data_IF_422989120596
#
_entry.id   IF_422989120596
#
_cell.length_a   1.000
_cell.length_b   1.000
_cell.length_c   1.000
_cell.angle_alpha   90.00
_cell.angle_beta   90.00
_cell.angle_gamma   90.00
#
_symmetry.space_group_name_H-M   'P 1'
#
loop_
_entity.id
_entity.type
_entity.pdbx_description
1 polymer ?
#
# COMPACT_ATOMS: atom_id res chain seq x y z
N UNK A 1 -0.96 13.92 18.03
CA UNK A 1 -0.72 12.58 16.98
C UNK A 1 -0.28 13.58 15.67
N UNK A 2 1.28 12.75 15.75
CA UNK A 2 2.12 13.34 14.42
C UNK A 2 1.02 12.71 13.02
N UNK A 3 0.31 13.99 12.32
CA UNK A 3 0.17 13.69 11.26
C UNK A 3 1.31 13.30 10.01
N UNK A 4 0.88 12.42 9.54
CA UNK A 4 2.26 12.18 8.46
C UNK A 4 2.27 13.04 7.40
N UNK A 5 4.04 13.26 7.31
CA UNK A 5 4.00 14.35 6.26
C UNK A 5 4.19 13.69 4.98
N UNK A 6 2.83 14.57 4.30
CA UNK A 6 2.73 14.71 2.48
C UNK A 6 0.59 14.44 2.98
N UNK A 7 -0.32 14.65 3.96
CA UNK A 7 -1.32 14.84 3.90
C UNK A 7 -1.87 16.04 3.80
N UNK A 8 -1.98 16.79 2.60
CA UNK A 8 -2.15 17.91 2.09
C UNK A 8 -4.01 17.40 2.25
N UNK A 9 -4.55 18.02 2.29
CA UNK A 9 -6.30 18.28 1.78
C UNK A 9 -6.09 18.34 0.47
N UNK A 10 -6.42 17.73 -0.70
CA UNK A 10 -6.39 17.70 -2.22
C UNK A 10 -7.91 18.79 -2.51
N UNK A 11 -7.67 20.24 -2.66
CA UNK A 11 -8.99 20.48 -2.76
C UNK A 11 -9.96 20.25 -3.68
N UNK A 12 -9.33 19.31 -4.76
CA UNK A 12 -10.02 18.70 -5.90
C UNK A 12 -11.19 17.79 -5.21
N UNK A 13 -11.18 17.45 -4.42
CA UNK A 13 -11.67 16.09 -3.33
C UNK A 13 -13.10 17.18 -2.92
N UNK A 14 -14.20 16.83 -3.10
CA UNK A 14 -15.45 17.15 -3.13
C UNK A 14 -16.07 17.48 -1.71
N UNK A 15 -16.41 17.96 -1.11
CA UNK A 15 -16.64 18.23 0.19
C UNK A 15 -17.53 16.81 0.98
N UNK A 16 -17.98 15.80 0.17
CA UNK A 16 -18.49 14.44 0.19
C UNK A 16 -17.29 13.58 0.56
N UNK A 17 -15.96 13.47 0.30
CA UNK A 17 -15.14 12.88 0.48
C UNK A 17 -13.85 13.38 1.22
N UNK A 18 -14.21 14.74 1.35
CA UNK A 18 -13.54 16.21 2.01
C UNK A 18 -13.34 15.48 4.31
N UNK A 19 -14.47 14.63 4.26
CA UNK A 19 -14.12 14.34 6.01
C UNK A 19 -13.69 13.23 5.53
N UNK A 20 -13.53 11.81 4.67
CA UNK A 20 -12.91 10.85 4.39
C UNK A 20 -11.30 11.00 4.42
N UNK A 21 -10.86 12.02 3.29
CA UNK A 21 -9.44 12.68 3.42
C UNK A 21 -9.12 13.13 4.34
N UNK A 22 -9.56 13.93 5.41
CA UNK A 22 -9.52 14.05 6.83
C UNK A 22 -9.08 12.92 7.83
N UNK A 23 -9.94 12.13 7.98
CA UNK A 23 -9.73 10.75 8.41
C UNK A 23 -8.84 10.11 8.03
N UNK A 24 -8.43 10.10 7.09
CA UNK A 24 -7.44 9.62 6.13
C UNK A 24 -5.87 10.26 6.54
N UNK A 25 -5.33 11.57 7.02
CA UNK A 25 -4.63 12.28 7.00
C UNK A 25 -4.51 11.75 9.00
N UNK A 26 -5.24 11.39 9.44
CA UNK A 26 -5.11 10.80 10.68
C UNK A 26 -4.69 9.51 10.92
N UNK A 27 -4.46 8.56 9.83
CA UNK A 27 -4.02 7.57 9.90
C UNK A 27 -5.14 6.63 9.55
N UNK A 28 -6.37 7.47 9.06
CA UNK A 28 -7.62 5.89 9.32
C UNK A 28 -7.24 5.22 7.49
N UNK A 29 -6.97 3.99 7.92
CA UNK A 29 -6.89 3.34 6.61
C UNK A 29 -7.78 2.68 5.59
N UNK A 30 -8.97 3.24 6.08
CA UNK A 30 -10.46 2.77 5.74
C UNK A 30 -10.54 4.21 5.41
N UNK A 31 -10.79 5.26 5.30
CA UNK A 31 -10.88 6.38 4.96
C UNK A 31 -10.18 6.47 3.64
N UNK A 32 -8.39 5.77 3.38
CA UNK A 32 -7.77 6.21 2.52
C UNK A 32 -8.20 5.14 1.16
N UNK A 33 -9.27 4.19 1.57
CA UNK A 33 -9.44 3.08 0.74
C UNK A 33 -10.77 3.91 -0.36
N UNK A 34 -11.65 4.45 0.77
CA UNK A 34 -12.53 5.52 0.35
C UNK A 34 -12.43 6.81 -0.71
N UNK A 35 -11.28 7.22 -0.34
CA UNK A 35 -10.61 8.56 -1.10
C UNK A 35 -10.17 7.81 -2.65
N UNK A 36 -9.09 6.31 -2.15
CA UNK A 36 -9.02 6.01 -3.57
C UNK A 36 -10.10 5.42 -4.27
N UNK A 37 -11.11 5.00 -4.10
CA UNK A 37 -12.14 4.38 -4.74
C UNK A 37 -13.02 5.96 -5.46
N UNK A 38 -12.89 7.39 -4.69
CA UNK A 38 -13.05 8.53 -5.38
C UNK A 38 -12.25 8.65 -6.52
N UNK A 39 -11.11 9.12 -6.78
CA UNK A 39 -10.17 9.27 -7.72
C UNK A 39 -10.32 8.16 -8.95
N UNK A 40 -10.36 6.87 -8.61
CA UNK A 40 -10.65 5.79 -9.31
C UNK A 40 -11.65 5.94 -10.38
N UNK A 41 -12.65 6.26 -9.92
CA UNK A 41 -14.36 6.55 -10.30
C UNK A 41 -14.12 7.84 -11.24
N UNK A 42 -13.19 9.03 -10.75
CA UNK A 42 -12.96 10.54 -11.36
C UNK A 42 -12.20 9.95 -12.92
N UNK A 43 -11.03 8.70 -12.51
CA UNK A 43 -10.04 8.38 -13.35
C UNK A 43 -11.21 8.13 -14.27
N UNK A 44 -11.95 6.96 -14.40
CA UNK A 44 -12.47 6.58 -15.07
C UNK A 44 -13.41 7.21 -15.95
N UNK A 45 -14.14 8.23 -15.56
CA UNK A 45 -15.03 9.60 -16.05
C UNK A 45 -14.34 9.95 -16.88
N UNK A 46 -13.22 10.66 -16.45
CA UNK A 46 -12.51 11.53 -17.77
C UNK A 46 -11.30 10.90 -17.89
N UNK A 47 -10.88 10.06 -18.11
CA UNK A 47 -9.61 9.41 -18.30
C UNK A 47 -8.32 9.78 -18.04
N UNK A 48 -8.42 10.76 -17.07
CA UNK A 48 -6.72 11.22 -16.88
C UNK A 48 -6.30 10.07 -15.96
N UNK A 49 -5.25 9.72 -16.76
CA UNK A 49 -4.10 8.86 -15.52
C UNK A 49 -3.14 8.95 -14.76
N UNK A 50 -3.60 10.65 -14.23
CA UNK A 50 -2.86 11.60 -13.20
C UNK A 50 -3.93 10.93 -11.95
N UNK A 51 -5.13 10.55 -12.32
CA UNK A 51 -6.46 10.70 -11.31
C UNK A 51 -6.06 9.31 -10.47
N UNK A 52 -5.68 8.19 -11.43
CA UNK A 52 -5.36 6.59 -10.87
C UNK A 52 -3.62 6.80 -10.20
N UNK A 53 -2.37 7.43 -10.43
CA UNK A 53 -1.50 7.92 -9.71
C UNK A 53 -1.64 8.60 -8.28
N UNK A 54 -2.70 9.27 -8.69
CA UNK A 54 -3.16 9.58 -6.87
C UNK A 54 -4.02 8.32 -6.37
N UNK A 55 -5.08 7.38 -6.70
CA UNK A 55 -5.70 6.47 -6.01
C UNK A 55 -4.48 5.21 -5.62
N UNK A 56 -3.56 4.96 -6.04
CA UNK A 56 -2.86 4.20 -6.18
C UNK A 56 -2.03 4.50 -4.57
N UNK A 57 -1.87 5.74 -4.71
CA UNK A 57 -1.15 6.30 -3.63
C UNK A 57 -2.04 6.40 -2.04
N UNK A 58 -2.97 6.66 -2.37
CA UNK A 58 -3.89 6.29 -0.99
C UNK A 58 -4.20 4.60 -0.52
N UNK A 59 -4.03 3.75 -1.93
CA UNK A 59 -4.15 2.58 -1.85
C UNK A 59 -3.20 2.20 -0.79
N UNK A 60 -1.79 2.18 -1.51
CA UNK A 60 -0.69 1.79 -0.98
C UNK A 60 -0.08 2.23 0.69
N UNK A 61 -0.95 3.50 0.60
CA UNK A 61 -1.15 3.78 2.28
C UNK A 61 -1.64 2.71 3.18
N UNK A 62 -3.11 2.61 2.73
CA UNK A 62 -4.26 1.59 3.45
C UNK A 62 -3.55 -0.31 3.25
N UNK A 63 -2.51 -0.43 2.51
CA UNK A 63 -1.91 -1.59 2.42
C UNK A 63 -0.80 -2.04 3.20
N UNK A 64 0.01 -0.94 3.41
CA UNK A 64 0.85 -0.91 4.31
C UNK A 64 1.16 -1.40 5.47
N UNK A 65 1.76 -2.42 5.71
CA UNK A 65 1.94 -3.19 7.09
C UNK A 65 3.07 -2.62 7.50
N UNK A 66 2.16 -1.44 8.90
CA UNK A 66 3.31 -1.18 10.14
C UNK A 66 3.45 -1.86 10.64
N UNK A 67 5.18 -2.34 10.78
CA UNK A 67 5.42 -3.20 11.87
C UNK A 67 5.78 -2.19 12.46
N UNK A 68 4.97 -2.67 14.54
CA UNK A 68 5.68 -2.14 15.36
C UNK A 68 7.06 -2.21 16.27
N UNK A 69 7.95 -2.94 14.94
CA UNK A 69 9.41 -2.76 15.24
C UNK A 69 10.44 -2.24 14.51
N UNK A 70 11.10 -1.61 15.09
CA UNK A 70 12.46 -0.80 15.12
C UNK A 70 13.73 -1.27 15.35
N UNK A 71 14.79 -0.73 14.29
CA UNK A 71 15.85 -1.58 14.15
C UNK A 71 16.83 -0.17 15.28
N UNK A 72 17.93 -0.40 16.63
CA UNK A 72 17.88 0.23 17.27
C UNK A 72 19.34 -0.43 16.78
N UNK A 73 20.85 0.92 16.59
CA UNK A 73 21.73 0.94 16.80
C UNK A 73 22.83 1.12 17.55
N UNK A 74 23.25 0.01 18.24
CA UNK A 74 24.40 0.35 19.61
C UNK A 74 25.98 0.15 18.98
N UNK A 75 26.25 1.77 19.43
CA UNK A 75 27.59 1.68 19.16
C UNK A 75 28.65 0.69 19.75
N UNK A 76 29.55 -0.03 19.33
CA UNK A 76 30.94 -0.73 19.88
C UNK A 76 31.62 0.01 20.68
N UNK A 77 31.86 -0.46 21.95
CA UNK A 77 32.88 0.06 22.74
C UNK A 77 34.24 -0.53 22.92
N UNK A 78 35.19 0.27 22.79
CA UNK A 78 36.49 -0.31 22.77
C UNK A 78 36.83 -1.52 21.58
N UNK A 79 37.40 -2.59 21.60
CA UNK A 79 37.55 -3.48 20.94
C UNK A 79 36.16 -4.54 20.55
N UNK A 80 35.28 -3.83 21.05
CA UNK A 80 33.91 -4.69 20.82
C UNK A 80 33.13 -4.46 19.59
N UNK A 81 32.38 -4.57 18.50
CA UNK A 81 31.77 -4.37 17.11
C UNK A 81 30.70 -4.01 18.02
N UNK A 82 29.99 -2.67 16.96
CA UNK A 82 28.39 -2.35 16.93
C UNK A 82 27.61 -2.99 16.82
N UNK A 83 26.50 -3.46 17.08
CA UNK A 83 25.48 -3.98 16.58
C UNK A 83 23.88 -3.62 16.72
N UNK A 84 22.57 -4.20 15.97
CA UNK A 84 21.51 -3.33 16.14
C UNK A 84 20.77 -4.66 16.22
N UNK A 85 20.00 -4.13 17.12
CA UNK A 85 18.78 -4.62 17.52
C UNK A 85 17.63 -4.33 17.04
N UNK A 86 16.42 -5.12 17.23
CA UNK A 86 15.50 -5.06 16.66
C UNK A 86 14.46 -4.75 18.71
N UNK A 87 13.93 -3.64 18.19
CA UNK A 87 13.15 -3.41 19.29
C UNK A 87 11.75 -2.93 19.60
N UNK A 88 10.70 -3.47 19.63
CA UNK A 88 8.76 -3.73 19.63
C UNK A 88 8.52 -1.84 19.98
N UNK A 89 8.79 -1.32 18.78
CA UNK A 89 8.16 -0.07 19.47
C UNK A 89 6.36 0.26 19.55
N UNK A 90 5.49 -0.98 19.06
CA UNK A 90 4.44 -1.22 19.23
C UNK A 90 3.84 -2.45 19.03
N UNK A 91 2.77 -2.81 18.55
CA UNK A 91 1.54 -3.93 17.83
C UNK A 91 1.61 -3.77 16.20
N UNK A 92 1.99 -4.76 15.39
CA UNK A 92 2.27 -5.09 14.15
C UNK A 92 0.90 -4.73 13.93
N UNK A 93 0.80 -3.54 12.85
CA UNK A 93 -0.93 -3.40 12.50
C UNK A 93 -0.72 -3.78 10.49
N UNK A 94 -1.83 -4.63 10.41
CA UNK A 94 -1.77 -5.44 9.16
C UNK A 94 -1.94 -4.33 8.29
N UNK A 95 -2.02 -3.91 6.68
CA UNK A 95 -2.62 -3.55 5.96
C UNK A 95 -4.13 -3.84 5.73
N UNK A 96 -4.73 -3.38 5.02
CA UNK A 96 -6.16 -3.79 4.58
C UNK A 96 -5.83 -3.85 3.65
N UNK A 97 -6.71 -5.86 3.29
CA UNK A 97 -6.57 -6.80 2.03
C UNK A 97 -7.02 -5.68 0.65
N UNK A 98 -8.64 -5.74 1.52
CA UNK A 98 -8.86 -4.55 0.11
C UNK A 98 -8.16 -4.03 -0.49
N UNK A 99 -7.64 -2.89 0.33
CA UNK A 99 -6.64 -1.82 -0.44
C UNK A 99 -5.40 -2.64 -1.04
N UNK A 100 -5.06 -3.64 -0.61
CA UNK A 100 -3.60 -3.86 -1.21
C UNK A 100 -4.72 -5.05 -2.74
N UNK A 101 -5.52 -5.83 -2.87
CA UNK A 101 -6.49 -5.83 -3.67
C UNK A 101 -6.42 -4.85 -5.19
N UNK A 102 -7.27 -3.50 -4.64
CA UNK A 102 -7.44 -2.32 -5.75
C UNK A 102 -6.25 -2.07 -5.78
N UNK A 103 -4.75 -1.90 -5.07
CA UNK A 103 -3.35 -1.44 -5.61
C UNK A 103 -2.41 -2.61 -6.33
N UNK A 104 -2.91 -3.73 -6.12
CA UNK A 104 -2.52 -4.89 -7.29
C UNK A 104 -3.48 -4.91 -8.89
N UNK A 105 -4.80 -4.34 -8.96
CA UNK A 105 -5.90 -4.70 -10.13
C UNK A 105 -4.77 -3.10 -10.64
N UNK A 106 -4.58 -1.91 -9.95
CA UNK A 106 -3.69 -0.64 -10.62
C UNK A 106 -2.78 -1.26 -11.42
N UNK A 107 -1.85 -2.03 -10.63
CA UNK A 107 -0.78 -2.62 -11.51
C UNK A 107 -0.86 -3.62 -12.07
N UNK A 108 -1.60 -4.10 -12.07
CA UNK A 108 -2.09 -5.20 -13.33
C UNK A 108 -2.88 -4.79 -14.33
N UNK A 109 -3.47 -4.07 -14.22
CA UNK A 109 -4.03 -3.02 -15.61
C UNK A 109 -3.17 -1.63 -16.43
N UNK A 110 -1.92 -1.12 -15.18
CA UNK A 110 -0.97 -0.07 -15.59
C UNK A 110 -1.86 0.97 -15.39
N UNK A 111 -2.37 0.99 -14.67
CA UNK A 111 -3.87 2.68 -14.34
C UNK A 111 -2.50 3.32 -13.46
N UNK A 112 -2.08 4.48 -14.23
CA UNK A 112 -1.53 5.44 -13.02
C UNK A 112 -0.04 5.30 -12.52
N UNK A 113 0.06 3.82 -13.07
CA UNK A 113 1.63 3.29 -12.80
C UNK A 113 1.96 2.41 -13.80
N UNK A 114 3.26 1.98 -13.96
CA UNK A 114 3.57 1.66 -14.43
C UNK A 114 3.17 0.08 -14.83
N UNK A 115 2.43 -0.86 -15.89
CA UNK A 115 2.20 -2.06 -15.76
C UNK A 115 3.17 -3.06 -15.19
N UNK A 116 3.03 -3.71 -14.37
CA UNK A 116 3.83 -4.46 -13.54
C UNK A 116 3.04 -5.70 -12.37
N UNK A 117 2.70 -6.85 -13.84
CA UNK A 117 1.87 -8.06 -13.34
C UNK A 117 2.02 -8.70 -12.01
N UNK A 118 3.76 -9.31 -12.48
CA UNK A 118 4.46 -9.85 -11.64
C UNK A 118 4.47 -9.05 -9.85
N UNK A 119 4.46 -7.71 -9.63
CA UNK A 119 4.27 -7.24 -8.83
C UNK A 119 2.54 -6.81 -8.12
N UNK A 120 1.80 -6.92 -9.28
CA UNK A 120 0.20 -7.14 -8.74
C UNK A 120 0.16 -8.67 -8.07
N UNK A 121 0.81 -9.37 -8.85
CA UNK A 121 0.78 -11.04 -8.15
C UNK A 121 1.35 -11.10 -6.50
N UNK A 122 2.39 -10.10 -6.56
CA UNK A 122 3.05 -10.51 -5.29
C UNK A 122 2.25 -9.55 -4.09
N UNK A 123 1.52 -8.51 -4.51
CA UNK A 123 0.54 -7.57 -3.68
C UNK A 123 -0.58 -9.01 -3.36
N UNK A 124 -1.35 -8.92 -4.49
CA UNK A 124 -2.10 -9.27 -4.30
C UNK A 124 -2.03 -11.12 -3.36
N UNK A 125 -0.96 -11.68 -3.87
CA UNK A 125 -0.55 -13.14 -2.81
C UNK A 125 -0.07 -12.26 -1.33
N UNK A 126 0.42 -11.48 -1.21
CA UNK A 126 0.40 -10.97 0.13
C UNK A 126 -0.78 -10.67 0.92
N UNK A 127 -1.84 -10.36 0.38
CA UNK A 127 -3.31 -10.16 0.52
C UNK A 127 -3.95 -11.17 0.73
N UNK A 128 -3.81 -12.07 -0.01
CA UNK A 128 -4.48 -13.18 -0.24
C UNK A 128 -3.53 -14.90 0.69
N UNK A 129 -2.44 -14.42 1.47
CA UNK A 129 -1.88 -15.45 2.16
C UNK A 129 -2.62 -14.47 3.75
N UNK A 130 -2.77 -13.58 4.24
CA UNK A 130 -3.68 -12.96 5.27
C UNK A 130 -5.06 -13.78 4.89
N UNK A 131 -5.60 -14.16 4.15
CA UNK A 131 -7.38 -14.66 3.74
C UNK A 131 -6.86 -16.31 3.81
N UNK A 132 -5.53 -17.04 3.21
CA UNK A 132 -5.42 -18.06 2.94
C UNK A 132 -4.96 -19.15 4.36
N UNK A 133 -4.35 -18.54 5.13
CA UNK A 133 -4.12 -18.93 6.19
C UNK A 133 -5.77 -19.19 6.68
N UNK A 134 -6.45 -18.60 6.49
CA UNK A 134 -7.83 -18.65 7.05
C UNK A 134 -8.28 -19.69 6.24
N UNK A 135 -8.04 -19.78 5.01
CA UNK A 135 -9.44 -20.66 3.95
C UNK A 135 -8.47 -21.66 3.27
N UNK A 136 -7.05 -21.79 3.28
CA UNK A 136 -5.66 -22.63 2.96
C UNK A 136 -5.86 -22.83 2.02
N UNK A 137 -6.08 -21.72 0.68
CA UNK A 137 -6.03 -21.53 -0.83
C UNK A 137 -4.56 -21.12 -1.08
N UNK A 138 -4.17 -21.94 -2.38
CA UNK A 138 -2.89 -21.96 -2.93
C UNK A 138 -2.94 -20.46 -4.31
N UNK A 139 -2.31 -19.73 -4.15
CA UNK A 139 -2.00 -18.44 -5.55
C UNK A 139 -1.10 -18.44 -6.25
N UNK A 140 -0.96 -19.03 -7.05
CA UNK A 140 0.25 -19.21 -7.92
C UNK A 140 0.29 -18.04 -8.96
N UNK A 141 1.52 -17.13 -8.75
CA UNK A 141 1.38 -15.95 -9.74
C UNK A 141 2.10 -17.15 -11.61
N UNK A 142 1.70 -16.22 -12.09
CA UNK A 142 1.25 -16.81 -13.33
C UNK A 142 3.40 -16.24 -13.93
N UNK A 143 4.27 -17.15 -13.84
CA UNK A 143 5.27 -16.65 -14.32
C UNK A 143 5.02 -16.09 -16.12
N UNK A 144 5.89 -15.00 -16.43
CA UNK A 144 5.75 -14.99 -17.56
C UNK A 144 6.49 -16.09 -18.10
N UNK A 145 6.30 -16.86 -19.88
CA UNK A 145 6.99 -17.37 -20.09
C UNK A 145 8.40 -16.76 -20.65
N UNK A 146 9.35 -17.28 -20.10
CA UNK A 146 10.27 -16.40 -20.81
C UNK A 146 10.70 -16.35 -22.16
N UNK A 147 11.00 -14.78 -22.38
CA UNK A 147 10.92 -14.12 -23.49
C UNK A 147 12.13 -14.79 -24.20
N UNK A 148 12.32 -16.38 -24.42
CA UNK A 148 13.46 -16.90 -25.24
C UNK A 148 12.80 -16.73 -26.90
N UNK A 149 12.66 -15.66 -27.43
CA UNK A 149 12.93 -15.46 -29.03
C UNK A 149 14.32 -14.50 -29.13
N UNK A 150 15.36 -15.66 -29.92
CA UNK A 150 16.70 -15.47 -30.37
C UNK A 150 17.32 -16.15 -30.40
#
# INVERSE_FOLDING_TARGET
MIGEPGCSPDRSVPARIASAQKASCDGTRSASVTVGDYYVAEAERTGDNRLYKKAARFYKRAAETRSGLTFIYVPGAGKVAGYTMPVTTGPTTYGLPEAQAKLADLYYRGLGVKQDKEKACRIMSASLHHVAHVYNLHFECPQEPDSQAG
#
